data_IF_147386585472
#
_entry.id   IF_147386585472
#
_cell.length_a   1.000
_cell.length_b   1.000
_cell.length_c   1.000
_cell.angle_alpha   90.00
_cell.angle_beta   90.00
_cell.angle_gamma   90.00
#
_symmetry.space_group_name_H-M   'P 1'
#
loop_
_entity.id
_entity.type
_entity.pdbx_description
1 polymer ?
#
# COMPACT_ATOMS: atom_id res chain seq x y z
N UNK A 1 58.12 -6.10 28.45
CA UNK A 1 58.36 -6.27 26.78
C UNK A 1 58.71 -4.98 26.42
N UNK A 2 59.35 -4.79 25.85
CA UNK A 2 59.80 -4.15 24.82
C UNK A 2 58.74 -3.85 23.47
N UNK A 3 58.16 -2.84 23.18
CA UNK A 3 57.54 -2.97 21.27
C UNK A 3 58.26 -2.86 20.64
N UNK A 4 59.77 -2.48 20.13
CA UNK A 4 60.06 -3.09 19.12
C UNK A 4 60.33 -4.84 19.11
N UNK A 5 60.17 -5.32 20.18
CA UNK A 5 60.30 -6.85 20.39
C UNK A 5 58.89 -7.68 19.89
N UNK A 6 57.47 -7.26 20.22
CA UNK A 6 56.18 -7.00 19.60
C UNK A 6 56.13 -7.04 17.85
N UNK A 7 57.05 -5.65 17.62
CA UNK A 7 57.12 -4.94 16.37
C UNK A 7 57.82 -6.44 15.43
N UNK A 8 58.43 -6.76 16.32
CA UNK A 8 59.59 -7.56 15.56
C UNK A 8 58.92 -9.25 15.32
N UNK A 9 58.45 -9.51 16.52
CA UNK A 9 57.77 -11.11 16.49
C UNK A 9 56.30 -10.85 15.39
N UNK A 10 55.61 -9.50 15.53
CA UNK A 10 54.68 -9.61 14.46
C UNK A 10 55.17 -9.18 13.11
N UNK A 11 56.42 -8.94 12.64
CA UNK A 11 56.93 -8.86 11.25
C UNK A 11 57.07 -10.30 10.71
N UNK A 12 57.41 -10.79 11.51
CA UNK A 12 57.81 -12.24 10.99
C UNK A 12 56.93 -13.35 10.89
N UNK A 13 56.03 -13.16 12.05
CA UNK A 13 54.32 -14.10 12.04
C UNK A 13 53.41 -13.49 10.60
N UNK A 14 53.76 -12.31 10.49
CA UNK A 14 53.13 -11.68 8.90
C UNK A 14 53.54 -12.09 7.56
N UNK A 15 54.86 -12.27 8.09
CA UNK A 15 55.78 -13.07 6.74
C UNK A 15 55.66 -14.44 6.36
N UNK A 16 55.39 -15.16 7.66
CA UNK A 16 55.27 -16.56 7.61
C UNK A 16 54.01 -16.76 7.23
N UNK A 17 52.83 -16.53 7.47
CA UNK A 17 51.46 -16.69 7.09
C UNK A 17 51.39 -15.96 5.85
N UNK A 18 52.13 -14.43 4.95
CA UNK A 18 51.96 -14.88 3.64
C UNK A 18 52.90 -15.49 2.45
N UNK A 19 53.53 -16.39 3.36
CA UNK A 19 54.61 -17.10 2.30
C UNK A 19 53.87 -18.64 2.54
N UNK A 20 52.63 -18.55 3.42
CA UNK A 20 51.47 -19.96 3.25
C UNK A 20 50.65 -19.84 2.34
N UNK A 21 50.90 -20.39 0.87
CA UNK A 21 49.31 -20.43 -0.36
C UNK A 21 48.15 -20.47 0.57
N UNK A 22 48.12 -21.68 1.16
CA UNK A 22 47.00 -22.10 1.80
C UNK A 22 46.49 -20.96 3.06
N UNK A 23 46.75 -20.36 3.67
CA UNK A 23 46.51 -19.87 5.18
C UNK A 23 46.69 -18.19 3.86
N UNK A 24 46.58 -18.03 2.96
CA UNK A 24 46.45 -16.89 1.86
C UNK A 24 45.02 -17.06 1.65
N UNK A 25 45.46 -18.01 0.96
CA UNK A 25 43.50 -18.31 0.32
C UNK A 25 42.30 -18.88 1.73
N UNK A 26 42.87 -19.21 2.60
CA UNK A 26 41.78 -18.96 3.66
C UNK A 26 41.28 -17.70 4.17
N UNK A 27 42.40 -16.65 4.30
CA UNK A 27 42.04 -15.25 4.56
C UNK A 27 41.29 -14.69 3.48
N UNK A 28 41.70 -14.91 2.31
CA UNK A 28 41.14 -14.35 1.13
C UNK A 28 39.50 -14.88 0.88
N UNK A 29 38.78 -16.33 1.36
CA UNK A 29 37.84 -16.93 1.17
C UNK A 29 37.29 -16.08 2.60
N UNK A 30 37.61 -16.00 3.59
CA UNK A 30 37.41 -15.55 5.57
C UNK A 30 36.69 -14.17 4.59
N UNK A 31 37.47 -13.24 4.16
CA UNK A 31 37.31 -12.03 3.81
C UNK A 31 36.12 -12.13 2.29
N UNK A 32 36.24 -12.26 1.43
CA UNK A 32 35.28 -12.53 0.17
C UNK A 32 34.16 -13.59 0.38
N UNK A 33 33.97 -14.44 1.12
CA UNK A 33 32.65 -14.68 1.51
C UNK A 33 31.30 -14.25 2.20
N UNK A 34 31.71 -13.72 3.57
CA UNK A 34 30.71 -12.61 4.26
C UNK A 34 30.47 -11.76 3.36
N UNK A 35 31.31 -11.55 2.75
CA UNK A 35 31.70 -9.80 1.94
C UNK A 35 30.57 -10.01 0.62
N UNK A 36 30.63 -11.39 -0.38
CA UNK A 36 29.79 -11.83 -1.51
C UNK A 36 27.84 -12.17 -0.47
N UNK A 37 28.24 -12.56 0.67
CA UNK A 37 26.78 -12.74 1.32
C UNK A 37 25.94 -10.99 1.64
N UNK A 38 26.93 -10.56 2.28
CA UNK A 38 26.10 -9.37 2.44
C UNK A 38 25.70 -8.34 0.64
N UNK A 39 26.67 -8.48 0.32
CA UNK A 39 26.70 -8.23 -1.05
C UNK A 39 25.06 -8.64 -1.74
N UNK A 40 25.32 -9.69 -1.71
CA UNK A 40 23.76 -10.65 -2.41
C UNK A 40 22.03 -10.59 -2.10
N UNK A 41 22.54 -10.36 -0.41
CA UNK A 41 21.74 -10.31 0.33
C UNK A 41 21.26 -8.34 0.57
N UNK A 42 21.89 -7.64 0.51
CA UNK A 42 21.72 -6.45 0.38
C UNK A 42 20.76 -6.10 -1.04
N UNK A 43 21.76 -6.47 -2.32
CA UNK A 43 21.08 -6.13 -3.90
C UNK A 43 19.33 -7.37 -3.51
N UNK A 44 19.12 -8.34 -3.01
CA UNK A 44 18.37 -8.84 -2.71
C UNK A 44 16.93 -8.18 -2.15
N UNK A 45 17.77 -7.14 -1.27
CA UNK A 45 16.58 -6.37 -0.53
C UNK A 45 16.82 -4.99 -0.79
N UNK A 46 17.45 -4.36 -1.59
CA UNK A 46 17.73 -3.16 -2.15
C UNK A 46 16.53 -2.31 -2.67
N UNK A 47 15.64 -3.18 -3.61
CA UNK A 47 14.47 -2.82 -4.28
C UNK A 47 13.62 -3.94 -3.82
N UNK A 48 12.84 -4.33 -2.61
CA UNK A 48 11.47 -5.20 -3.15
C UNK A 48 10.33 -4.86 -3.40
N UNK A 49 10.34 -3.72 -3.90
CA UNK A 49 9.22 -3.41 -4.55
C UNK A 49 9.55 -2.71 -6.49
N UNK A 50 10.88 -3.37 -6.69
CA UNK A 50 11.39 -3.28 -8.29
C UNK A 50 10.82 -4.24 -9.17
N UNK A 51 10.04 -5.59 -8.38
CA UNK A 51 9.18 -6.65 -8.84
C UNK A 51 7.70 -6.69 -8.61
N UNK A 52 7.11 -5.97 -7.91
CA UNK A 52 5.93 -6.09 -7.16
C UNK A 52 4.97 -6.18 -8.99
N UNK A 53 5.39 -5.45 -9.72
CA UNK A 53 4.19 -5.95 -10.67
C UNK A 53 4.19 -7.37 -11.54
N UNK A 54 4.80 -8.10 -10.85
CA UNK A 54 4.76 -9.84 -10.31
C UNK A 54 3.71 -10.57 -9.40
N UNK A 55 3.66 -9.59 -8.91
CA UNK A 55 2.80 -9.95 -7.66
C UNK A 55 1.38 -9.67 -8.18
N UNK A 56 0.33 -11.12 -8.52
CA UNK A 56 -0.81 -10.97 -8.48
C UNK A 56 -1.79 -10.65 -7.14
N UNK A 57 -2.86 -9.70 -7.69
CA UNK A 57 -3.60 -9.13 -6.34
C UNK A 57 -4.81 -9.19 -7.34
N UNK A 58 -5.83 -9.88 -6.46
CA UNK A 58 -6.98 -9.78 -6.79
C UNK A 58 -7.60 -8.70 -6.61
N UNK A 59 -8.69 -8.19 -7.33
CA UNK A 59 -9.75 -6.78 -7.06
C UNK A 59 -11.09 -7.11 -7.15
N UNK A 60 -12.11 -6.71 -6.21
CA UNK A 60 -13.31 -7.27 -6.55
C UNK A 60 -14.03 -6.06 -5.81
N UNK A 61 -14.71 -5.79 -7.62
CA UNK A 61 -15.71 -4.67 -7.20
C UNK A 61 -17.42 -4.99 -7.36
N UNK A 62 -17.69 -4.74 -5.77
CA UNK A 62 -19.12 -5.14 -5.49
C UNK A 62 -20.04 -3.68 -5.92
N UNK A 63 -19.27 -2.60 -5.58
CA UNK A 63 -20.05 -1.28 -5.77
C UNK A 63 -21.02 -1.13 -6.13
N UNK A 64 -21.78 -0.36 -5.81
CA UNK A 64 -23.43 -0.06 -6.55
C UNK A 64 -23.02 1.40 -7.15
N UNK A 65 -24.10 1.48 -8.26
CA UNK A 65 -24.49 3.42 -8.68
C UNK A 65 -24.81 3.55 -7.25
N UNK A 66 -24.53 4.64 -7.03
CA UNK A 66 -25.35 5.89 -5.87
C UNK A 66 -25.49 7.37 -6.78
N UNK A 67 -27.03 7.66 -6.34
CA UNK A 67 -27.67 8.66 -7.08
C UNK A 67 -27.63 9.98 -6.05
N UNK A 68 -26.63 11.09 -6.68
CA UNK A 68 -26.63 12.50 -6.05
C UNK A 68 -27.13 13.37 -6.71
N UNK A 69 -28.02 14.41 -6.49
CA UNK A 69 -28.58 15.59 -7.39
C UNK A 69 -28.74 15.09 -8.90
N UNK A 70 -29.50 13.68 -9.04
CA UNK A 70 -30.30 13.47 -9.78
C UNK A 70 -29.17 12.38 -11.20
N UNK A 71 -27.80 12.96 -10.25
CA UNK A 71 -27.08 12.33 -11.05
C UNK A 71 -26.37 11.08 -10.18
N UNK A 72 -25.58 10.08 -11.62
CA UNK A 72 -25.60 8.37 -11.06
C UNK A 72 -24.23 8.54 -11.05
N UNK A 73 -23.69 8.36 -9.89
CA UNK A 73 -21.50 8.03 -9.50
C UNK A 73 -21.27 6.51 -9.19
N UNK A 74 -20.26 6.58 -9.81
CA UNK A 74 -19.62 4.51 -9.47
C UNK A 74 -18.80 5.16 -9.31
N UNK A 75 -18.07 4.88 -7.77
CA UNK A 75 -16.42 5.59 -7.81
C UNK A 75 -15.50 3.93 -7.53
N UNK A 76 -16.30 2.92 -7.06
CA UNK A 76 -15.60 1.54 -7.81
C UNK A 76 -15.30 0.94 -9.04
N UNK A 77 -16.37 1.68 -9.98
CA UNK A 77 -15.72 1.60 -11.38
C UNK A 77 -14.13 2.66 -11.61
N UNK A 78 -14.35 3.57 -10.81
CA UNK A 78 -13.24 4.72 -11.35
C UNK A 78 -11.78 4.27 -10.25
N UNK A 79 -12.28 3.08 -9.13
CA UNK A 79 -11.19 2.92 -8.57
C UNK A 79 -10.28 1.82 -9.52
N UNK A 80 -11.41 0.96 -10.30
CA UNK A 80 -10.79 -0.20 -11.61
C UNK A 80 -10.15 0.46 -12.57
N UNK A 81 -10.88 1.50 -13.05
CA UNK A 81 -10.08 2.20 -14.17
C UNK A 81 -8.90 2.46 -13.92
N UNK A 82 -7.83 3.70 -12.97
CA UNK A 82 -7.32 3.70 -11.94
C UNK A 82 -6.35 2.50 -11.82
N UNK A 83 -6.90 1.36 -11.47
CA UNK A 83 -5.78 0.48 -11.13
C UNK A 83 -5.25 -0.62 -12.30
N UNK A 84 -6.24 -0.44 -13.61
CA UNK A 84 -5.99 -1.16 -14.82
C UNK A 84 -5.02 -0.14 -15.16
N UNK A 85 -4.63 1.00 -15.14
CA UNK A 85 -3.85 2.05 -15.32
C UNK A 85 -2.50 1.64 -14.54
N UNK A 86 -2.22 0.85 -13.89
CA UNK A 86 -1.44 1.16 -12.70
C UNK A 86 -0.88 -0.14 -12.95
N UNK A 87 0.47 -0.13 -13.52
CA UNK A 87 1.93 -1.07 -13.53
C UNK A 87 2.28 -1.76 -11.85
N UNK A 88 2.21 -1.11 -11.09
CA UNK A 88 2.75 -1.52 -10.12
C UNK A 88 2.59 -3.11 -9.57
N UNK A 89 1.89 -3.48 -9.87
CA UNK A 89 1.45 -5.04 -9.48
C UNK A 89 0.49 -5.60 -10.59
N UNK A 90 0.52 -6.85 -10.62
CA UNK A 90 -0.58 -7.70 -11.51
C UNK A 90 -1.95 -7.70 -10.89
N UNK A 91 -2.65 -6.62 -11.29
CA UNK A 91 -4.13 -6.94 -11.18
C UNK A 91 -4.53 -7.74 -12.01
N UNK A 92 -5.63 -8.60 -11.14
CA UNK A 92 -6.54 -9.66 -11.61
C UNK A 92 -8.01 -9.26 -11.23
N UNK A 93 -8.87 -8.95 -11.68
CA UNK A 93 -10.50 -8.56 -11.55
C UNK A 93 -11.07 -9.69 -11.86
N UNK A 94 -11.82 -9.91 -10.55
CA UNK A 94 -12.63 -11.50 -10.30
C UNK A 94 -13.49 -10.88 -9.47
N UNK A 95 -14.34 -12.18 -9.23
CA UNK A 95 -15.28 -12.09 -8.07
C UNK A 95 -14.97 -12.69 -6.27
N UNK A 96 -15.77 -12.15 -6.25
CA UNK A 96 -15.33 -12.43 -4.59
C UNK A 96 -15.14 -13.98 -4.33
N UNK A 97 -15.87 -14.81 -4.82
CA UNK A 97 -15.65 -16.27 -4.62
C UNK A 97 -13.95 -16.64 -5.03
N UNK A 98 -13.76 -16.36 -6.05
CA UNK A 98 -12.94 -16.86 -6.70
C UNK A 98 -11.42 -15.84 -6.07
N UNK A 99 -11.74 -14.62 -6.05
CA UNK A 99 -10.95 -13.77 -5.03
C UNK A 99 -10.37 -14.37 -3.73
N UNK A 100 -11.49 -14.72 -2.94
CA UNK A 100 -11.23 -15.73 -1.52
C UNK A 100 -10.26 -16.91 -1.57
N UNK A 101 -10.98 -17.33 -2.79
CA UNK A 101 -10.30 -19.33 -2.92
C UNK A 101 -9.07 -18.75 -3.12
N UNK A 102 -8.66 -17.74 -4.16
CA UNK A 102 -7.20 -17.54 -4.48
C UNK A 102 -6.36 -16.86 -3.84
N UNK A 103 -6.64 -16.37 -2.70
CA UNK A 103 -5.91 -15.65 -1.89
C UNK A 103 -5.37 -17.14 -0.83
N UNK A 104 -6.49 -17.88 -0.34
CA UNK A 104 -6.59 -19.31 0.47
C UNK A 104 -5.51 -20.39 -0.07
N UNK A 105 -5.87 -20.26 -1.38
CA UNK A 105 -4.82 -21.25 -1.91
C UNK A 105 -3.20 -20.61 -2.61
N UNK A 106 -3.03 -19.53 -2.13
CA UNK A 106 -2.10 -19.06 -2.53
C UNK A 106 -1.58 -18.32 -4.01
N UNK A 107 -2.72 -18.17 -4.84
CA UNK A 107 -2.68 -17.87 -6.07
C UNK A 107 -2.28 -16.29 -6.45
N UNK A 108 -3.31 -15.87 -5.12
CA UNK A 108 -3.41 -14.17 -5.14
C UNK A 108 -2.36 -13.92 -3.88
N UNK A 109 -1.23 -12.92 -3.91
CA UNK A 109 -1.11 -12.95 -2.83
C UNK A 109 -1.87 -11.97 -1.39
N UNK A 110 -2.42 -11.36 -2.10
CA UNK A 110 -4.21 -10.51 -1.48
C UNK A 110 -4.89 -9.90 -2.62
N UNK A 111 -6.67 -9.52 -1.68
CA UNK A 111 -7.25 -9.01 -2.26
C UNK A 111 -8.22 -7.69 -1.55
N UNK A 112 -8.31 -6.97 -2.62
CA UNK A 112 -8.92 -6.03 -2.45
C UNK A 112 -10.86 -5.63 -2.91
N UNK A 113 -11.88 -5.92 -1.52
CA UNK A 113 -13.26 -5.86 -2.22
C UNK A 113 -13.17 -4.55 -1.60
N UNK A 114 -13.98 -4.03 -2.64
CA UNK A 114 -14.99 -2.61 -2.95
C UNK A 114 -16.31 -2.92 -2.42
N UNK A 115 -17.21 -2.57 -1.51
CA UNK A 115 -18.01 -3.23 -0.89
C UNK A 115 -19.27 -2.62 -1.57
N UNK A 116 -20.29 -3.24 -1.70
CA UNK A 116 -21.77 -2.45 -2.64
C UNK A 116 -22.51 -0.98 -1.94
N UNK A 117 -21.71 -0.69 -1.12
CA UNK A 117 -22.57 0.86 -0.07
C UNK A 117 -20.97 1.52 -0.43
N UNK A 118 -19.78 1.68 -1.18
CA UNK A 118 -18.81 2.41 -1.59
C UNK A 118 -19.16 3.99 -1.81
N UNK A 119 -20.28 3.57 -2.96
CA UNK A 119 -20.20 5.05 -3.64
C UNK A 119 -21.48 5.74 -2.36
N UNK A 120 -22.12 4.86 -2.32
CA UNK A 120 -23.03 5.64 -1.27
C UNK A 120 -22.30 6.28 -0.19
N UNK A 121 -21.35 5.64 0.71
CA UNK A 121 -20.80 6.06 1.88
C UNK A 121 -20.02 7.46 0.97
N UNK A 122 -19.23 7.07 0.25
CA UNK A 122 -18.31 8.59 -0.64
C UNK A 122 -19.12 9.54 -0.44
N UNK A 123 -20.61 9.31 -0.77
CA UNK A 123 -21.74 10.50 -1.22
C UNK A 123 -22.24 10.92 0.00
N UNK A 124 -22.06 10.56 1.16
CA UNK A 124 -22.88 10.71 2.27
C UNK A 124 -22.05 11.88 3.40
N UNK A 125 -21.10 12.79 2.76
CA UNK A 125 -20.41 13.71 2.97
C UNK A 125 -21.12 14.94 3.60
N UNK A 126 -22.26 15.15 2.73
CA UNK A 126 -23.66 15.70 2.76
C UNK A 126 -24.54 15.43 3.67
N UNK A 127 -24.35 14.12 4.64
CA UNK A 127 -25.76 13.95 5.34
C UNK A 127 -25.18 14.17 6.90
N UNK A 128 -26.32 14.26 7.69
CA UNK A 128 -25.59 15.41 8.91
C UNK A 128 -24.52 13.94 9.79
N UNK A 129 -24.24 13.08 9.28
CA UNK A 129 -23.45 12.20 9.39
C UNK A 129 -22.78 11.63 8.88
N UNK A 130 -21.57 11.91 8.23
CA UNK A 130 -20.99 11.24 6.91
C UNK A 130 -20.05 9.96 7.36
N UNK A 131 -20.36 9.21 6.76
CA UNK A 131 -20.10 7.66 6.77
C UNK A 131 -18.36 7.51 5.47
N UNK A 132 -17.70 7.19 6.63
CA UNK A 132 -16.52 6.70 5.52
C UNK A 132 -16.57 5.95 4.38
N UNK A 133 -16.10 5.30 3.28
CA UNK A 133 -16.27 4.06 2.36
C UNK A 133 -15.41 2.71 2.89
N UNK A 134 -15.57 2.10 3.49
CA UNK A 134 -14.85 1.00 3.93
C UNK A 134 -14.19 -0.19 2.40
N UNK A 135 -12.89 -0.32 2.65
CA UNK A 135 -12.16 -1.37 1.80
C UNK A 135 -11.86 -2.54 2.32
N UNK A 136 -11.95 -3.45 2.10
CA UNK A 136 -11.52 -5.03 2.76
C UNK A 136 -10.60 -5.45 2.00
N UNK A 137 -9.68 -5.65 2.28
CA UNK A 137 -8.80 -6.43 2.33
C UNK A 137 -8.45 -7.82 2.73
N UNK A 138 -8.12 -9.16 1.92
CA UNK A 138 -8.01 -10.29 2.29
C UNK A 138 -6.35 -10.52 2.26
N UNK A 139 -5.94 -10.90 3.06
CA UNK A 139 -4.64 -11.79 2.99
C UNK A 139 -4.42 -12.99 4.00
N UNK A 140 -3.37 -13.67 3.14
CA UNK A 140 -2.89 -15.04 3.72
C UNK A 140 -1.84 -14.87 4.53
N UNK A 141 -1.38 -14.64 5.68
CA UNK A 141 -0.87 -14.64 6.80
C UNK A 141 -0.27 -16.11 7.19
N UNK A 142 -0.51 -17.13 6.50
CA UNK A 142 0.33 -18.18 6.75
C UNK A 142 1.61 -18.74 6.02
N UNK A 143 1.14 -18.38 4.59
CA UNK A 143 2.04 -18.65 3.34
C UNK A 143 3.39 -17.95 3.38
N UNK A 144 3.37 -16.48 3.72
CA UNK A 144 5.06 -16.18 3.72
C UNK A 144 5.03 -14.90 4.38
N UNK A 145 5.96 -14.87 5.64
CA UNK A 145 5.77 -13.14 6.58
C UNK A 145 6.46 -12.06 6.06
N UNK A 146 7.07 -12.42 4.98
CA UNK A 146 7.97 -11.57 3.96
C UNK A 146 6.76 -11.10 2.97
N UNK A 147 5.90 -11.79 2.44
CA UNK A 147 4.90 -11.51 1.24
C UNK A 147 3.62 -10.74 2.46
N UNK A 148 3.25 -11.06 3.43
CA UNK A 148 2.54 -10.18 4.10
C UNK A 148 2.58 -8.88 4.75
N UNK A 149 4.22 -8.76 4.48
CA UNK A 149 4.81 -7.32 4.93
C UNK A 149 4.51 -6.04 3.35
N UNK A 150 5.18 -6.93 2.50
CA UNK A 150 4.96 -6.34 0.98
C UNK A 150 3.33 -6.21 0.96
N UNK A 151 2.82 -7.07 1.03
CA UNK A 151 1.29 -6.83 1.11
C UNK A 151 0.67 -5.78 1.61
N UNK A 152 0.80 -5.31 2.66
CA UNK A 152 0.47 -4.20 3.70
C UNK A 152 1.17 -3.12 3.39
N UNK A 153 2.29 -3.13 2.75
CA UNK A 153 2.87 -1.66 2.10
C UNK A 153 2.11 -1.41 0.46
N UNK A 154 1.56 -2.39 0.36
CA UNK A 154 1.34 -2.49 -1.22
C UNK A 154 -0.33 -1.76 -0.70
N UNK A 155 -0.86 -2.55 -0.07
CA UNK A 155 -2.26 -2.04 0.02
C UNK A 155 -2.44 -0.81 1.13
N UNK A 156 -1.10 0.31 2.02
CA UNK A 156 -1.40 1.66 2.11
C UNK A 156 -1.04 2.39 0.94
N UNK A 157 -0.05 2.02 0.02
CA UNK A 157 -0.21 2.35 -1.30
C UNK A 157 -1.28 3.32 -2.14
N UNK A 158 -1.66 1.13 -2.54
CA UNK A 158 -3.40 1.36 -3.25
C UNK A 158 -4.29 2.10 -2.51
N UNK A 159 -4.68 2.70 -1.03
CA UNK A 159 -5.17 2.92 -0.27
C UNK A 159 -5.07 4.81 -0.35
N UNK A 160 -3.67 5.24 -0.48
CA UNK A 160 -3.49 6.56 -0.61
C UNK A 160 -3.84 6.81 -1.89
N UNK A 161 -3.64 5.94 -3.36
CA UNK A 161 -4.01 6.73 -4.33
C UNK A 161 -5.40 6.69 -4.60
N UNK A 162 -6.31 5.69 -3.64
CA UNK A 162 -7.55 5.79 -4.20
C UNK A 162 -8.16 6.79 -3.51
N UNK A 163 -7.11 7.18 -2.06
CA UNK A 163 -7.96 8.18 -1.57
C UNK A 163 -7.67 9.79 -1.86
N UNK A 164 -6.47 9.82 -2.77
CA UNK A 164 -6.07 10.91 -3.94
C UNK A 164 -7.23 11.07 -4.43
N UNK A 165 -7.58 9.96 -5.52
CA UNK A 165 -8.75 9.96 -6.71
C UNK A 165 -10.26 10.53 -6.00
N UNK A 166 -10.34 9.86 -4.87
CA UNK A 166 -11.51 10.10 -4.11
C UNK A 166 -11.70 11.26 -3.62
N UNK A 167 -10.54 12.00 -3.25
CA UNK A 167 -10.99 13.33 -2.56
C UNK A 167 -10.89 14.29 -3.57
N UNK A 168 -10.00 13.97 -5.11
CA UNK A 168 -10.69 14.79 -6.37
C UNK A 168 -11.61 14.50 -6.74
N UNK A 169 -12.29 13.82 -6.90
CA UNK A 169 -13.76 13.40 -7.65
C UNK A 169 -14.53 14.14 -6.60
N UNK A 170 -14.58 13.82 -5.19
CA UNK A 170 -15.80 14.05 -4.02
C UNK A 170 -15.51 15.65 -3.72
N UNK A 171 -14.40 15.86 -3.77
CA UNK A 171 -14.18 17.85 -3.71
C UNK A 171 -15.00 18.68 -5.10
N UNK A 172 -14.67 17.68 -6.21
CA UNK A 172 -15.13 18.54 -7.63
C UNK A 172 -16.77 18.62 -7.52
N UNK A 173 -17.31 17.18 -6.98
CA UNK A 173 -18.47 17.21 -6.35
C UNK A 173 -19.12 18.25 -5.43
N UNK A 174 -18.61 18.17 -4.69
CA UNK A 174 -19.18 19.19 -3.19
C UNK A 174 -18.33 20.56 -3.91
N UNK A 175 -17.19 21.35 -4.47
CA UNK A 175 -17.62 22.51 -4.84
C UNK A 175 -17.94 23.40 -6.39
N UNK A 176 -18.58 22.22 -7.15
CA UNK A 176 -19.82 22.64 -7.93
C UNK A 176 -21.13 22.78 -7.38
N UNK A 177 -21.31 21.99 -6.27
CA UNK A 177 -22.42 22.65 -5.60
C UNK A 177 -22.54 23.46 -4.77
N UNK A 178 -21.25 23.70 -3.89
CA UNK A 178 -21.08 25.19 -3.46
C UNK A 178 -21.11 26.55 -4.58
N UNK A 179 -20.60 26.32 -5.68
CA UNK A 179 -20.71 27.21 -6.41
C UNK A 179 -22.33 27.54 -7.21
N UNK A 180 -22.95 26.82 -7.24
CA UNK A 180 -24.25 26.50 -7.69
C UNK A 180 -24.95 26.99 -6.33
N UNK A 181 -24.84 26.69 -5.25
CA UNK A 181 -25.60 27.05 -4.19
C UNK A 181 -25.45 28.39 -3.78
N UNK A 182 -23.97 29.07 -3.85
CA UNK A 182 -23.32 30.67 -3.83
C UNK A 182 -24.17 31.88 -4.75
N UNK A 183 -24.82 30.95 -5.94
CA UNK A 183 -25.72 31.82 -6.53
C UNK A 183 -27.05 32.31 -6.61
N UNK A 184 -27.38 31.20 -5.31
CA UNK A 184 -28.84 31.12 -5.32
C UNK A 184 -29.17 31.85 -3.61
N UNK A 185 -28.37 32.12 -2.45
CA UNK A 185 -28.85 32.45 -1.24
C UNK A 185 -27.63 32.39 -0.51
N UNK A 186 -27.19 33.42 0.15
CA UNK A 186 -25.96 33.57 0.90
C UNK A 186 -26.16 32.99 2.23
N UNK A 187 -27.21 33.12 2.59
CA UNK A 187 -27.34 32.45 3.97
C UNK A 187 -27.66 31.68 4.45
N UNK A 188 -27.71 30.68 3.64
CA UNK A 188 -27.85 29.08 3.69
C UNK A 188 -26.18 28.10 3.64
N UNK A 189 -25.91 28.79 3.07
CA UNK A 189 -24.31 28.48 2.47
C UNK A 189 -24.03 28.59 3.91
N UNK A 190 -23.75 29.59 4.73
CA UNK A 190 -23.14 29.89 6.10
C UNK A 190 -23.48 28.65 6.73
N UNK A 191 -24.44 28.21 7.20
CA UNK A 191 -25.18 27.06 7.58
C UNK A 191 -24.73 25.87 7.68
N UNK A 192 -24.57 25.65 6.11
CA UNK A 192 -23.87 24.23 5.85
C UNK A 192 -22.22 23.88 6.13
N UNK A 193 -21.70 24.89 5.61
CA UNK A 193 -20.07 25.33 6.01
C UNK A 193 -20.14 25.03 7.85
N UNK A 194 -20.84 25.85 8.78
CA UNK A 194 -21.08 25.18 10.08
C UNK A 194 -21.22 23.74 10.15
N UNK A 195 -21.98 22.84 9.90
CA UNK A 195 -21.83 21.42 9.80
C UNK A 195 -20.26 21.02 9.16
N UNK A 196 -19.69 21.33 8.42
CA UNK A 196 -18.32 20.59 8.29
C UNK A 196 -17.01 21.20 8.93
N UNK A 197 -17.81 21.73 10.12
CA UNK A 197 -16.69 22.00 11.29
C UNK A 197 -16.45 21.44 12.46
N UNK A 198 -17.12 19.69 12.17
CA UNK A 198 -17.31 19.03 13.08
C UNK A 198 -16.22 17.75 13.22
N UNK A 199 -15.63 17.30 14.22
CA UNK A 199 -14.96 16.36 14.07
C UNK A 199 -14.82 14.70 12.97
N UNK A 200 -16.29 14.68 12.47
CA UNK A 200 -16.21 13.93 11.54
C UNK A 200 -16.10 14.19 10.39
N UNK A 201 -16.38 15.33 10.29
CA UNK A 201 -16.01 15.86 9.12
C UNK A 201 -14.54 16.03 8.41
N UNK A 202 -13.76 16.24 9.48
CA UNK A 202 -12.15 16.74 9.17
C UNK A 202 -11.91 15.44 9.11
N UNK A 203 -12.07 13.69 9.56
CA UNK A 203 -11.35 12.77 9.15
C UNK A 203 -12.10 12.59 7.85
N UNK A 204 -13.25 12.40 7.11
CA UNK A 204 -13.63 12.54 6.24
C UNK A 204 -12.90 13.15 4.93
N UNK A 205 -12.53 14.12 5.27
CA UNK A 205 -11.81 15.09 3.97
C UNK A 205 -10.10 14.67 3.99
N UNK A 206 -10.02 14.54 5.08
CA UNK A 206 -8.22 13.51 5.05
C UNK A 206 -7.94 12.21 4.66
N UNK A 207 -9.11 11.05 5.25
CA UNK A 207 -9.29 9.89 4.56
C UNK A 207 -10.79 9.46 4.72
N UNK A 208 -10.88 9.66 3.27
CA UNK A 208 -12.83 9.54 3.18
C UNK A 208 -12.81 7.71 3.20
N UNK A 209 -11.66 6.86 2.83
CA UNK A 209 -11.58 5.22 2.88
C UNK A 209 -10.82 4.99 3.89
N UNK A 210 -11.76 3.91 4.27
CA UNK A 210 -11.01 3.25 5.81
C UNK A 210 -10.81 1.62 4.91
N UNK A 211 -9.80 0.99 5.72
CA UNK A 211 -9.25 -0.49 5.51
C UNK A 211 -9.48 -1.17 6.72
N UNK A 212 -10.12 -1.78 5.98
CA UNK A 212 -10.55 -3.48 6.94
C UNK A 212 -9.96 -4.59 6.36
N UNK A 213 -8.61 -5.04 7.37
CA UNK A 213 -7.85 -6.18 7.17
C UNK A 213 -8.61 -7.58 7.50
N UNK A 214 -8.95 -8.16 6.50
CA UNK A 214 -9.48 -10.10 7.00
C UNK A 214 -8.54 -10.61 7.07
N UNK A 215 -8.28 -11.33 8.02
CA UNK A 215 -6.99 -12.95 7.34
C UNK A 215 -8.01 -14.10 7.27
N UNK A 216 -7.44 -14.73 6.11
CA UNK A 216 -8.23 -16.08 6.09
C UNK A 216 -6.84 -16.95 6.41
N UNK A 217 -7.49 -18.29 6.92
CA UNK A 217 -6.30 -18.89 7.74
C UNK A 217 -6.82 -20.47 7.52
#
# INVERSE_FOLDING_TARGET
MSIDKIFHIMKKDSKAIFKNPAVVITIIAIIILPSLYALLNIDACWDPYGNTDNLDFAVVNNDQNATYNNASYNFGDKVIDKLEDNDDFAWDFVDEDDARDGVENGTYYAAIIIPENFSSNLLSINDQNPKQAELTYLINEKTNPVASRMSNNAVNQIQSKINDEVIQTVNGVAFNQLSVMGQTTPQSSLSQLSYMNSSGVDNYFYSPTEVTKEKIN
#
